data_IF_153130696596
#
_entry.id   IF_153130696596
#
_cell.length_a   1.000
_cell.length_b   1.000
_cell.length_c   1.000
_cell.angle_alpha   90.00
_cell.angle_beta   90.00
_cell.angle_gamma   90.00
#
_symmetry.space_group_name_H-M   'P 1'
#
loop_
_entity.id
_entity.type
_entity.pdbx_description
1 polymer ?
#
# COMPACT_ATOMS: atom_id res chain seq x y z
N UNK A 1 14.03 -4.39 28.30
CA UNK A 1 13.72 -4.87 27.25
C UNK A 1 12.69 -3.83 25.86
N UNK A 2 12.66 -3.06 27.10
CA UNK A 2 11.96 -1.49 26.18
C UNK A 2 12.56 -0.72 25.36
N UNK A 3 13.50 -0.28 26.46
CA UNK A 3 14.29 0.90 25.35
C UNK A 3 14.99 1.00 24.10
N UNK A 4 15.43 -0.24 24.31
CA UNK A 4 16.38 -0.48 22.99
C UNK A 4 15.26 -0.64 22.10
N UNK A 5 14.38 -1.18 22.15
CA UNK A 5 13.51 -1.62 20.98
C UNK A 5 12.80 -0.12 20.43
N UNK A 6 12.53 0.84 21.31
CA UNK A 6 12.24 2.19 21.38
C UNK A 6 13.19 3.42 20.16
N UNK A 7 14.29 3.10 20.89
CA UNK A 7 15.10 3.70 20.08
C UNK A 7 15.85 3.21 18.53
N UNK A 8 15.84 1.61 18.46
CA UNK A 8 15.47 1.31 17.32
C UNK A 8 14.67 1.69 16.12
N UNK A 9 12.96 1.77 16.79
CA UNK A 9 12.31 2.29 15.62
C UNK A 9 11.82 3.95 15.95
N UNK A 10 12.81 4.65 16.53
CA UNK A 10 12.65 6.07 16.49
C UNK A 10 13.93 6.23 15.35
N UNK A 11 15.09 5.62 15.75
CA UNK A 11 16.04 5.28 14.54
C UNK A 11 15.83 4.77 13.16
N UNK A 12 15.03 3.87 12.94
CA UNK A 12 14.57 3.56 11.78
C UNK A 12 13.14 4.54 11.30
N UNK A 13 12.43 5.19 11.90
CA UNK A 13 11.92 5.85 12.03
C UNK A 13 12.32 7.45 11.09
N UNK A 14 13.35 7.93 11.59
CA UNK A 14 14.21 8.88 11.27
C UNK A 14 15.18 8.97 10.40
N UNK A 15 15.45 7.60 9.95
CA UNK A 15 16.49 6.94 8.66
C UNK A 15 15.36 5.80 8.01
N UNK A 16 14.64 6.12 7.52
CA UNK A 16 13.38 5.98 6.15
C UNK A 16 14.54 5.85 4.97
N UNK A 17 15.35 5.73 4.42
CA UNK A 17 15.50 5.68 3.55
C UNK A 17 14.91 4.69 2.26
N UNK A 18 15.09 5.78 1.08
CA UNK A 18 14.32 5.16 -0.21
C UNK A 18 14.92 3.89 -0.68
N UNK A 19 13.80 3.11 -0.74
CA UNK A 19 13.02 2.20 -1.63
C UNK A 19 13.78 1.99 -3.15
N UNK A 20 15.05 1.84 -3.03
CA UNK A 20 14.28 1.73 -5.23
C UNK A 20 14.19 0.21 -5.36
N UNK A 21 13.40 0.16 -6.70
CA UNK A 21 13.13 -1.01 -7.15
C UNK A 21 13.64 -0.75 -8.79
N UNK A 22 13.93 -1.81 -9.06
CA UNK A 22 14.51 -2.05 -10.38
C UNK A 22 13.11 -3.01 -10.93
N UNK A 23 13.03 -2.34 -11.99
CA UNK A 23 11.72 -3.42 -12.63
C UNK A 23 12.59 -3.31 -14.17
N UNK A 24 12.39 -4.59 -14.87
CA UNK A 24 12.53 -4.66 -16.14
C UNK A 24 11.49 -4.85 -17.19
N UNK A 25 11.93 -3.99 -17.87
CA UNK A 25 10.32 -3.30 -18.45
C UNK A 25 9.98 -4.23 -19.92
N UNK A 26 9.26 -5.16 -20.52
CA UNK A 26 9.19 -6.24 -20.90
C UNK A 26 9.32 -5.11 -22.64
N UNK A 27 9.68 -5.42 -23.54
CA UNK A 27 9.53 -4.26 -24.43
C UNK A 27 7.95 -4.44 -25.47
N UNK A 28 7.60 -3.79 -25.90
CA UNK A 28 6.10 -3.46 -26.86
C UNK A 28 6.63 -3.80 -28.07
N UNK A 29 7.21 -4.64 -28.54
CA UNK A 29 7.60 -4.55 -30.21
C UNK A 29 8.76 -5.51 -30.65
N UNK A 30 9.37 -5.77 -32.08
CA UNK A 30 9.97 -6.23 -32.17
C UNK A 30 11.44 -4.86 -32.58
N UNK A 31 11.05 -4.39 -32.91
CA UNK A 31 11.94 -3.08 -33.05
C UNK A 31 12.65 -1.84 -31.97
N UNK A 32 11.77 -2.27 -31.05
CA UNK A 32 12.04 -2.20 -29.58
C UNK A 32 13.29 -3.05 -29.01
N UNK A 33 12.82 -4.01 -29.35
CA UNK A 33 13.36 -5.51 -28.15
C UNK A 33 15.08 -5.41 -29.39
N UNK A 34 14.85 -4.79 -30.28
CA UNK A 34 16.15 -4.77 -31.18
C UNK A 34 17.14 -3.53 -30.53
N UNK A 35 16.05 -2.77 -30.18
CA UNK A 35 16.96 -1.46 -29.86
C UNK A 35 17.52 -1.39 -27.84
N UNK A 36 16.52 -2.05 -27.30
CA UNK A 36 17.03 -2.99 -26.11
C UNK A 36 18.34 -3.72 -26.25
N UNK A 37 18.36 -4.55 -27.46
CA UNK A 37 19.36 -5.40 -27.00
C UNK A 37 20.88 -4.74 -27.65
N UNK A 38 20.26 -3.44 -28.39
CA UNK A 38 21.48 -2.71 -28.85
C UNK A 38 21.86 -1.45 -28.33
N UNK A 39 21.00 -1.58 -26.87
CA UNK A 39 21.57 -0.78 -25.67
C UNK A 39 21.21 1.06 -25.78
N UNK A 40 20.62 1.09 -26.75
CA UNK A 40 20.03 2.23 -27.23
C UNK A 40 18.72 3.01 -26.25
N UNK A 41 18.27 1.63 -25.76
CA UNK A 41 16.69 1.82 -24.59
C UNK A 41 17.00 1.19 -23.82
N UNK A 42 17.12 2.11 -22.38
CA UNK A 42 17.22 1.25 -21.52
C UNK A 42 16.22 0.14 -20.52
N UNK A 43 16.53 -1.03 -20.59
CA UNK A 43 15.84 -2.16 -20.82
C UNK A 43 15.06 -2.27 -19.37
N UNK A 44 15.71 -1.28 -18.14
CA UNK A 44 15.09 -1.16 -16.87
C UNK A 44 14.71 0.07 -16.47
N UNK A 45 13.49 -0.02 -15.96
CA UNK A 45 13.04 1.44 -15.22
C UNK A 45 13.27 0.76 -13.51
N UNK A 46 13.80 2.10 -12.96
CA UNK A 46 14.07 2.65 -11.78
C UNK A 46 12.79 3.37 -10.99
N UNK A 47 12.50 2.75 -9.87
CA UNK A 47 11.30 3.40 -9.14
C UNK A 47 12.29 3.76 -7.88
N UNK A 48 12.12 4.81 -7.57
CA UNK A 48 12.45 5.08 -6.12
C UNK A 48 11.50 5.52 -5.66
N UNK A 49 11.33 4.96 -4.57
CA UNK A 49 9.91 5.23 -3.20
C UNK A 49 10.72 5.60 -2.42
N UNK A 50 10.63 7.09 -2.01
CA UNK A 50 10.52 7.91 -0.85
C UNK A 50 9.59 7.73 -0.26
N UNK A 51 10.35 7.89 1.55
CA UNK A 51 8.76 8.55 2.04
C UNK A 51 8.19 9.46 2.08
N UNK A 52 6.59 8.78 2.01
CA UNK A 52 5.49 9.95 1.56
C UNK A 52 5.30 11.42 2.30
N UNK A 53 4.85 11.86 1.70
CA UNK A 53 4.67 13.25 2.42
C UNK A 53 3.55 12.80 2.49
N UNK A 54 3.20 13.87 3.77
CA UNK A 54 2.13 13.98 4.54
C UNK A 54 0.74 14.35 3.90
N UNK A 55 0.58 15.09 2.69
CA UNK A 55 -0.18 15.18 2.02
C UNK A 55 -0.47 14.25 1.14
N UNK A 56 0.46 13.29 0.71
CA UNK A 56 0.27 12.43 -0.06
C UNK A 56 -0.69 10.93 0.82
N UNK A 57 0.13 11.06 2.39
CA UNK A 57 -0.55 10.51 2.80
C UNK A 57 -2.35 9.98 3.26
N UNK A 58 -2.40 11.33 3.58
CA UNK A 58 -3.79 11.49 3.60
C UNK A 58 -4.69 11.04 1.99
N UNK A 59 -4.00 11.45 1.15
CA UNK A 59 -4.68 10.91 -0.09
C UNK A 59 -4.76 9.50 -0.24
N UNK A 60 -3.65 8.72 0.05
CA UNK A 60 -3.80 7.19 0.36
C UNK A 60 -4.55 6.74 0.92
N UNK A 61 -4.19 6.96 2.16
CA UNK A 61 -5.24 6.56 3.42
C UNK A 61 -6.65 6.90 2.87
N UNK A 62 -7.18 7.64 2.31
CA UNK A 62 -8.60 8.14 1.83
C UNK A 62 -9.26 7.03 0.78
N UNK A 63 -8.54 6.56 0.13
CA UNK A 63 -8.61 5.71 -1.12
C UNK A 63 -7.91 3.92 -0.32
N UNK A 64 -7.25 3.68 0.72
CA UNK A 64 -7.41 2.90 1.88
C UNK A 64 -8.25 2.35 2.55
N UNK A 65 -9.88 3.38 2.88
CA UNK A 65 -10.72 2.60 3.63
C UNK A 65 -11.65 1.94 3.03
N UNK A 66 -11.71 2.10 1.66
CA UNK A 66 -12.34 1.24 0.27
C UNK A 66 -11.89 -0.10 0.27
N UNK A 67 -10.15 -0.39 0.74
CA UNK A 67 -9.64 -1.65 0.80
C UNK A 67 -10.65 -3.00 1.61
N UNK A 68 -10.54 -3.64 0.82
CA UNK A 68 -10.81 -5.16 2.17
C UNK A 68 -10.17 -5.14 3.14
N UNK A 69 -10.27 -4.77 5.04
CA UNK A 69 -9.81 -5.16 5.91
C UNK A 69 -8.87 -5.97 6.15
N UNK A 70 -9.04 -7.66 5.32
CA UNK A 70 -8.83 -8.31 5.22
C UNK A 70 -7.16 -8.88 4.53
N UNK A 71 -6.86 -7.55 3.50
CA UNK A 71 -5.48 -7.68 2.80
C UNK A 71 -4.45 -8.07 3.71
N UNK A 72 -4.59 -7.12 4.96
CA UNK A 72 -3.51 -6.96 5.49
C UNK A 72 -3.28 -8.61 6.57
N UNK A 73 -2.49 -8.96 6.96
CA UNK A 73 -2.10 -10.01 8.30
C UNK A 73 -1.13 -9.91 8.58
N UNK A 74 -0.65 -9.37 9.91
CA UNK A 74 0.06 -9.45 10.51
C UNK A 74 1.14 -8.56 10.29
N UNK A 75 0.95 -7.11 9.59
CA UNK A 75 1.42 -6.16 9.11
C UNK A 75 2.49 -6.60 7.51
N UNK A 76 1.99 -7.88 7.33
CA UNK A 76 2.40 -8.05 5.96
C UNK A 76 1.19 -8.21 4.79
N UNK A 77 0.94 -7.88 3.76
CA UNK A 77 0.11 -8.08 2.44
C UNK A 77 -0.04 -9.75 2.36
N UNK A 78 -1.16 -10.04 2.54
CA UNK A 78 -2.11 -11.44 2.32
C UNK A 78 -2.05 -11.63 0.84
N UNK A 79 -1.09 -12.11 0.32
CA UNK A 79 -0.38 -11.96 -1.28
C UNK A 79 -2.45 -12.67 -1.73
N UNK A 80 -2.83 -13.84 -1.24
CA UNK A 80 -4.12 -14.67 -1.86
C UNK A 80 -5.17 -13.75 -1.32
N UNK A 81 -5.42 -12.86 -0.59
CA UNK A 81 -6.78 -11.95 -0.63
C UNK A 81 -6.57 -11.34 -1.19
N UNK A 82 -5.14 -10.56 -1.54
CA UNK A 82 -4.77 -8.81 -2.41
C UNK A 82 -5.12 -9.46 -3.52
N UNK A 83 -4.65 -10.92 -3.91
CA UNK A 83 -5.55 -11.22 -5.59
C UNK A 83 -6.78 -11.17 -5.51
N UNK A 84 -7.51 -11.28 -4.98
CA UNK A 84 -9.12 -10.88 -4.91
C UNK A 84 -9.49 -9.71 -4.92
N UNK A 85 -8.76 -8.94 -3.84
CA UNK A 85 -9.28 -7.86 -3.79
C UNK A 85 -8.68 -6.77 -4.54
N UNK A 86 -7.20 -6.90 -5.56
CA UNK A 86 -6.79 -6.44 -6.65
C UNK A 86 -7.67 -5.89 -8.15
N UNK A 87 -8.36 -7.69 -8.16
CA UNK A 87 -9.49 -7.94 -9.10
C UNK A 87 -10.64 -6.26 -9.64
N UNK A 88 -11.03 -6.24 -8.16
CA UNK A 88 -12.17 -4.99 -7.53
C UNK A 88 -11.55 -3.99 -7.66
N UNK A 89 -10.55 -3.92 -7.13
CA UNK A 89 -10.08 -2.61 -6.42
C UNK A 89 -8.62 -2.32 -7.69
N UNK A 90 -8.64 -2.63 -8.66
CA UNK A 90 -7.01 -2.52 -9.69
C UNK A 90 -6.60 -1.14 -9.44
N UNK A 91 -7.61 -0.46 -9.89
CA UNK A 91 -7.59 1.01 -10.04
C UNK A 91 -7.41 1.90 -8.72
N UNK A 92 -7.39 1.30 -7.85
CA UNK A 92 -7.25 2.17 -6.17
C UNK A 92 -5.47 1.42 -5.87
N UNK A 93 -5.35 0.44 -6.45
CA UNK A 93 -4.08 0.33 -5.98
C UNK A 93 -2.97 0.72 -7.26
N UNK A 94 -3.18 1.10 -7.72
CA UNK A 94 -2.51 1.47 -9.11
C UNK A 94 -2.17 2.90 -8.99
N UNK A 95 -3.36 3.72 -8.75
CA UNK A 95 -3.81 4.85 -7.79
C UNK A 95 -2.51 5.36 -6.73
N UNK A 96 -2.68 4.55 -5.50
CA UNK A 96 -1.89 4.68 -4.68
C UNK A 96 -0.61 4.36 -5.08
N UNK A 97 -0.09 3.70 -5.98
CA UNK A 97 1.68 3.15 -6.24
C UNK A 97 1.98 4.56 -7.37
N UNK A 98 1.39 5.11 -7.22
CA UNK A 98 1.13 6.53 -8.69
C UNK A 98 1.63 7.25 -7.68
N UNK A 99 0.76 7.63 -6.07
CA UNK A 99 0.95 8.59 -5.78
C UNK A 99 2.06 8.55 -4.74
N UNK A 100 2.47 7.01 -4.46
CA UNK A 100 4.04 6.80 -3.75
C UNK A 100 5.19 7.27 -4.75
N UNK A 101 4.80 6.36 -5.64
CA UNK A 101 5.90 6.88 -6.25
C UNK A 101 6.06 8.23 -7.15
N UNK A 102 5.62 9.01 -7.42
CA UNK A 102 5.33 10.12 -7.54
C UNK A 102 5.37 11.53 -6.67
N UNK A 103 5.24 10.99 -5.20
CA UNK A 103 4.84 11.63 -4.15
C UNK A 103 5.13 13.29 -4.14
N UNK A 104 4.36 13.98 -5.51
CA UNK A 104 4.31 15.45 -5.22
C UNK A 104 3.69 16.26 -4.89
N UNK A 105 3.07 17.02 -4.67
CA UNK A 105 1.44 17.66 -4.64
C UNK A 105 0.61 16.99 -5.89
N UNK A 106 0.53 17.18 -6.92
CA UNK A 106 0.54 16.84 -8.30
C UNK A 106 -0.27 15.44 -7.90
N UNK A 107 -1.49 15.22 -9.13
CA UNK A 107 -2.21 13.88 -8.99
C UNK A 107 -0.96 13.15 -10.19
N UNK A 108 -0.91 11.87 -9.89
CA UNK A 108 0.08 10.81 -10.49
C UNK A 108 -0.22 10.99 -12.36
N UNK A 109 1.31 10.85 -12.61
CA UNK A 109 0.29 11.49 -14.15
C UNK A 109 0.01 10.57 -14.92
N UNK A 110 -1.05 10.85 -15.82
CA UNK A 110 -1.29 9.81 -16.78
C UNK A 110 -0.79 8.50 -17.53
N UNK A 111 0.36 8.98 -17.77
CA UNK A 111 1.70 8.23 -18.35
C UNK A 111 2.41 7.10 -17.20
N UNK A 112 2.21 7.35 -16.16
CA UNK A 112 2.60 6.36 -14.68
C UNK A 112 1.55 5.53 -14.67
N UNK A 113 0.39 6.11 -14.62
CA UNK A 113 -0.64 5.05 -14.29
C UNK A 113 -0.61 4.18 -15.53
N UNK A 114 -0.91 4.42 -16.75
CA UNK A 114 -0.66 3.81 -17.83
C UNK A 114 0.19 3.13 -17.80
N UNK A 115 1.40 2.89 -17.40
CA UNK A 115 3.02 2.24 -17.21
C UNK A 115 2.65 1.04 -15.72
N UNK A 116 1.64 1.55 -14.63
CA UNK A 116 1.69 0.71 -13.64
C UNK A 116 0.34 -0.82 -14.51
N UNK A 117 -0.76 0.07 -14.68
CA UNK A 117 -1.59 -1.06 -15.11
C UNK A 117 -1.47 -1.85 -16.39
N UNK A 118 -0.15 -1.82 -17.33
CA UNK A 118 0.06 -2.68 -17.84
C UNK A 118 1.96 -3.28 -17.77
N UNK A 119 2.04 -3.47 -16.31
CA UNK A 119 3.05 -4.14 -15.64
C UNK A 119 2.69 -5.74 -15.44
N UNK A 120 3.68 -6.58 -15.03
CA UNK A 120 3.45 -7.69 -14.94
C UNK A 120 3.24 -7.36 -13.46
N UNK A 121 2.15 -8.91 -13.01
CA UNK A 121 1.43 -8.54 -11.87
C UNK A 121 2.48 -8.72 -10.59
N UNK A 122 3.75 -9.66 -11.03
CA UNK A 122 4.47 -10.12 -10.04
C UNK A 122 5.65 -8.71 -9.76
N UNK A 123 6.04 -7.98 -10.32
CA UNK A 123 6.53 -6.53 -10.52
C UNK A 123 5.58 -5.67 -10.01
N UNK A 124 3.96 -5.60 -10.58
CA UNK A 124 3.38 -4.63 -9.89
C UNK A 124 2.90 -4.83 -7.98
N UNK A 125 2.85 -5.90 -7.81
CA UNK A 125 3.29 -6.60 -6.59
C UNK A 125 3.77 -5.52 -5.30
N UNK A 126 5.30 -6.31 -5.73
CA UNK A 126 7.06 -5.39 -5.28
C UNK A 126 6.54 -4.36 -5.20
N UNK A 127 6.31 -3.56 -6.02
CA UNK A 127 6.03 -2.04 -6.09
C UNK A 127 4.98 -1.54 -4.92
N UNK A 128 3.99 -2.38 -5.18
CA UNK A 128 2.91 -2.09 -4.21
C UNK A 128 3.15 -2.83 -2.56
N UNK A 129 4.01 -3.57 -2.74
CA UNK A 129 4.51 -4.28 -1.14
C UNK A 129 5.29 -2.70 -0.63
N UNK A 130 6.16 -2.25 -1.57
CA UNK A 130 7.12 -1.14 -1.15
C UNK A 130 6.49 -0.03 -0.81
N UNK A 131 5.53 0.33 -1.53
CA UNK A 131 4.66 1.71 -1.77
C UNK A 131 4.22 2.26 -0.23
N UNK A 132 3.15 0.38 -0.13
CA UNK A 132 2.28 0.36 0.68
C UNK A 132 3.18 0.61 2.39
N UNK A 133 4.44 -0.25 2.28
CA UNK A 133 5.29 0.64 3.54
C UNK A 133 5.89 1.45 3.81
N UNK A 134 6.31 2.13 2.75
CA UNK A 134 6.60 3.77 2.66
C UNK A 134 5.79 4.70 3.42
N UNK A 135 4.07 4.07 2.73
CA UNK A 135 3.20 4.94 3.31
C UNK A 135 3.01 4.78 4.47
N UNK A 136 3.37 3.68 5.63
CA UNK A 136 2.88 3.67 6.20
C UNK A 136 1.70 3.23 6.58
N UNK A 137 0.47 2.44 5.33
CA UNK A 137 -0.15 1.91 5.00
C UNK A 137 -0.76 0.72 5.79
N UNK A 138 0.19 -0.33 5.96
CA UNK A 138 -0.24 -0.86 6.75
C UNK A 138 -0.22 -0.70 8.47
N UNK A 139 0.51 0.09 8.61
CA UNK A 139 0.73 0.41 10.26
C UNK A 139 -1.10 1.02 10.88
N UNK A 140 -1.49 2.14 9.10
CA UNK A 140 -2.94 2.68 9.25
C UNK A 140 -3.90 2.07 9.30
N UNK A 141 -4.08 0.73 8.53
CA UNK A 141 -5.15 -0.15 8.36
C UNK A 141 -5.27 -1.11 9.89
N UNK A 142 -4.33 -1.24 10.22
CA UNK A 142 -3.97 -2.40 11.83
C UNK A 142 -4.92 -1.02 12.28
N UNK A 143 -4.56 -0.09 12.41
CA UNK A 143 -4.89 1.34 13.54
C UNK A 143 -6.71 0.96 13.37
N UNK A 144 -7.17 1.19 12.07
CA UNK A 144 -8.69 1.25 11.79
C UNK A 144 -8.64 -0.04 11.72
N UNK A 145 -8.05 -1.17 12.08
CA UNK A 145 -8.76 -2.31 12.41
C UNK A 145 -9.26 -2.50 14.10
N UNK A 146 -8.13 -2.11 14.27
CA UNK A 146 -7.82 -1.96 16.22
C UNK A 146 -9.40 -0.85 16.51
N UNK A 147 -9.51 0.28 15.97
CA UNK A 147 -10.92 1.22 16.50
C UNK A 147 -11.97 0.49 16.01
N UNK A 148 -11.96 0.05 14.90
CA UNK A 148 -13.19 -0.79 14.42
C UNK A 148 -13.14 -2.13 15.30
N UNK A 149 -12.77 -2.56 15.69
CA UNK A 149 -12.85 -3.82 16.99
C UNK A 149 -12.76 -3.44 18.28
N UNK A 150 -12.51 -2.74 18.22
CA UNK A 150 -12.82 -1.88 20.13
C UNK A 150 -14.62 -1.07 19.81
N UNK A 151 -14.87 -0.37 18.94
CA UNK A 151 -16.19 -0.48 18.68
C UNK A 151 -16.88 -1.00 18.50
N UNK A 152 -17.21 -2.55 18.45
CA UNK A 152 -17.24 -3.82 18.10
C UNK A 152 -18.08 -3.98 19.76
N UNK A 153 -16.88 -3.65 20.48
CA UNK A 153 -16.56 -4.07 22.09
C UNK A 153 -17.56 -3.15 22.88
N UNK A 154 -17.44 -1.96 22.03
CA UNK A 154 -18.41 -0.88 23.16
C UNK A 154 -19.82 -1.04 22.51
N UNK A 155 -20.57 -2.04 22.08
CA UNK A 155 -21.74 -1.91 22.20
C UNK A 155 -22.27 -2.04 23.47
N UNK A 156 -22.87 -0.87 23.50
CA UNK A 156 -24.27 -1.09 25.14
C UNK A 156 -24.66 -2.11 25.65
N UNK A 157 -23.90 -2.52 26.51
CA UNK A 157 -24.64 -3.64 27.94
C UNK A 157 -25.85 -3.34 27.52
N UNK A 158 -27.20 -4.77 26.93
CA UNK A 158 -28.33 -3.93 26.93
C UNK A 158 -29.04 -3.97 28.03
N UNK A 159 -29.61 -2.70 28.57
CA UNK A 159 -30.59 -2.65 29.70
C UNK A 159 -30.77 -4.11 29.88
N UNK A 160 -30.47 -4.42 31.05
CA UNK A 160 -31.20 -5.55 31.76
C UNK A 160 -32.60 -5.12 31.83
N UNK A 161 -33.38 -5.40 31.28
CA UNK A 161 -34.73 -5.81 32.01
C UNK A 161 -35.34 -6.21 33.05
N UNK A 162 -35.88 -5.80 34.04
CA UNK A 162 -36.17 -6.58 35.15
C UNK A 162 -37.22 -7.31 34.81
N UNK A 163 -36.76 -8.71 35.57
CA UNK A 163 -37.39 -10.04 35.54
C UNK A 163 -39.04 -9.92 36.10
N UNK A 164 -39.65 -10.45 35.57
CA UNK A 164 -40.95 -10.06 36.17
C UNK A 164 -41.21 -10.98 37.44
N UNK A 165 -41.89 -10.37 38.51
CA UNK A 165 -42.28 -10.90 39.75
C UNK A 165 -43.09 -11.81 39.54
N UNK A 166 -42.91 -12.97 39.92
CA UNK A 166 -43.81 -14.21 39.98
C UNK A 166 -44.82 -13.59 41.69
N UNK A 167 -45.91 -14.05 41.40
CA UNK A 167 -47.42 -14.16 42.03
C UNK A 167 -47.12 -15.59 42.97
#
# INVERSE_FOLDING_TARGET
MKEQELLRKVGEALTQKDKTIEIEIKPAGRLQKLLMKKGFLKSKKVFKISPILVGNRYRVSAVAVNLPKDIFQNGKMNLTKAWEAIQKHTDDFIYVVGVCIQNTEKEPSRKLLRSLRWMDDQQFLKILDASLSQAGVTSFMNSIVLISGASVLNVEEPAANPAPEQE
#
